data_IF_470680042420
#
_entry.id   IF_470680042420
#
_cell.length_a   1.000
_cell.length_b   1.000
_cell.length_c   1.000
_cell.angle_alpha   90.00
_cell.angle_beta   90.00
_cell.angle_gamma   90.00
#
_symmetry.space_group_name_H-M   'P 1'
#
loop_
_entity.id
_entity.type
_entity.pdbx_description
1 polymer ?
#
# COMPACT_ATOMS: atom_id res chain seq x y z
N UNK A 1 1.11 -14.89 12.26
CA UNK A 1 -0.15 -14.02 12.65
C UNK A 1 0.33 -12.47 12.22
N UNK A 2 1.08 -12.62 11.39
CA UNK A 2 2.13 -11.07 11.48
C UNK A 2 2.06 -9.85 10.14
N UNK A 3 1.36 -10.26 9.03
CA UNK A 3 1.28 -9.78 8.01
C UNK A 3 0.00 -8.97 7.53
N UNK A 4 -0.97 -9.76 8.47
CA UNK A 4 -1.83 -8.78 8.44
C UNK A 4 -2.40 -7.39 8.82
N UNK A 5 -1.10 -7.25 9.53
CA UNK A 5 -0.97 -5.49 10.77
C UNK A 5 0.56 -4.83 9.56
N UNK A 6 0.91 -5.27 8.35
CA UNK A 6 1.20 -4.93 7.84
C UNK A 6 0.30 -3.94 6.03
N UNK A 7 1.16 -2.75 5.84
CA UNK A 7 0.77 -2.18 4.94
C UNK A 7 0.28 -3.19 3.71
N UNK A 8 1.16 -4.44 3.24
CA UNK A 8 0.69 -5.07 1.84
C UNK A 8 -0.28 -5.91 2.62
N UNK A 9 -0.52 -6.52 3.63
CA UNK A 9 -1.68 -6.97 4.04
C UNK A 9 -2.76 -6.51 4.09
N UNK A 10 -2.80 -5.21 4.54
CA UNK A 10 -4.28 -4.27 4.65
C UNK A 10 -4.23 -4.08 3.47
N UNK A 11 -3.68 -4.06 2.67
CA UNK A 11 -4.04 -3.47 0.91
C UNK A 11 -4.41 -4.57 0.89
N UNK A 12 -3.62 -5.91 0.38
CA UNK A 12 -4.26 -7.16 -0.18
C UNK A 12 -5.92 -7.62 0.51
N UNK A 13 -6.04 -7.32 1.78
CA UNK A 13 -7.39 -7.59 2.64
C UNK A 13 -8.11 -6.75 2.49
N UNK A 14 -8.00 -5.69 1.85
CA UNK A 14 -8.80 -4.19 0.86
C UNK A 14 -9.34 -4.80 -0.31
N UNK A 15 -8.41 -5.44 -1.11
CA UNK A 15 -8.49 -5.51 -2.56
C UNK A 15 -9.73 -6.98 -2.55
N UNK A 16 -9.38 -8.44 -1.88
CA UNK A 16 -10.40 -9.28 -1.62
C UNK A 16 -11.84 -8.69 -0.83
N UNK A 17 -11.68 -7.51 -0.08
CA UNK A 17 -13.23 -6.63 0.32
C UNK A 17 -13.86 -6.59 -0.88
N UNK A 18 -12.72 -5.73 -1.90
CA UNK A 18 -13.31 -5.00 -2.83
C UNK A 18 -13.98 -6.30 -3.79
N UNK A 19 -13.85 -7.27 -3.86
CA UNK A 19 -14.47 -8.47 -4.28
C UNK A 19 -13.15 -8.05 -5.49
N UNK A 20 -11.98 -8.70 -5.34
CA UNK A 20 -11.09 -8.28 -6.62
C UNK A 20 -11.11 -7.85 -7.50
N UNK A 21 -11.74 -6.36 -7.53
CA UNK A 21 -12.06 -6.13 -8.80
C UNK A 21 -10.26 -5.34 -9.38
N UNK A 22 -10.45 -4.75 -10.51
CA UNK A 22 -8.98 -4.34 -11.13
C UNK A 22 -9.20 -2.94 -10.60
N UNK A 23 -7.85 -2.90 -10.03
CA UNK A 23 -7.43 -1.92 -9.46
C UNK A 23 -6.33 -1.58 -10.22
N UNK A 24 -6.28 -0.11 -10.85
CA UNK A 24 -5.70 0.79 -10.54
C UNK A 24 -4.48 0.93 -10.17
N UNK A 25 -3.12 0.81 -10.71
CA UNK A 25 -2.04 1.63 -10.09
C UNK A 25 -2.11 2.86 -9.32
N UNK A 26 -2.49 4.03 -9.77
CA UNK A 26 -3.37 5.17 -9.13
C UNK A 26 -3.89 4.69 -7.49
N UNK A 27 -4.85 4.02 -7.88
CA UNK A 27 -6.29 3.50 -6.88
C UNK A 27 -5.15 2.69 -5.69
N UNK A 28 -4.03 2.04 -6.09
CA UNK A 28 -3.28 1.43 -5.25
C UNK A 28 -2.96 1.92 -4.54
N UNK A 29 -1.90 2.99 -5.16
CA UNK A 29 -1.31 3.90 -4.68
C UNK A 29 -1.96 5.15 -3.24
N UNK A 30 -3.05 5.06 -4.01
CA UNK A 30 -3.89 6.01 -2.99
C UNK A 30 -4.39 5.15 -1.49
N UNK A 31 -4.74 3.89 -1.92
CA UNK A 31 -4.86 3.03 -1.06
C UNK A 31 -4.01 2.91 0.46
N UNK A 32 -2.84 2.69 -0.43
CA UNK A 32 -1.20 2.33 0.06
C UNK A 32 -1.16 3.74 0.80
N UNK A 33 -1.46 4.99 0.48
CA UNK A 33 -1.03 6.05 1.42
C UNK A 33 -1.76 5.94 2.76
N UNK A 34 -3.49 5.42 2.26
CA UNK A 34 -4.65 5.54 3.32
C UNK A 34 -4.05 4.49 4.78
N UNK A 35 -3.78 3.38 4.18
CA UNK A 35 -3.78 2.15 4.92
C UNK A 35 -2.41 2.52 5.83
N UNK A 36 -1.48 2.90 4.97
CA UNK A 36 -0.15 3.65 5.85
C UNK A 36 -0.36 4.95 6.68
N UNK A 37 -1.26 5.86 6.94
CA UNK A 37 -2.26 6.73 7.17
C UNK A 37 -2.62 5.90 8.36
N UNK A 38 -3.53 4.56 8.16
CA UNK A 38 -4.18 4.04 9.46
C UNK A 38 -3.32 3.66 10.81
N UNK A 39 -2.19 2.76 9.43
CA UNK A 39 -0.93 2.23 10.84
C UNK A 39 -0.33 3.47 11.58
N UNK A 40 -0.48 4.59 11.02
CA UNK A 40 0.36 5.55 11.68
C UNK A 40 -0.44 5.74 13.12
N UNK A 41 -1.82 5.69 13.06
CA UNK A 41 -2.64 6.14 14.12
C UNK A 41 -2.69 5.02 14.77
N UNK A 42 -2.83 3.83 14.38
CA UNK A 42 -2.97 2.64 15.27
C UNK A 42 -1.37 2.35 15.96
N UNK A 43 -0.55 3.14 15.80
CA UNK A 43 0.82 2.94 16.23
C UNK A 43 0.90 1.50 15.88
N UNK A 44 1.03 1.02 14.90
CA UNK A 44 1.41 -0.09 13.91
C UNK A 44 2.74 0.24 13.09
N UNK A 45 2.88 -0.96 12.81
CA UNK A 45 3.90 -1.22 12.05
C UNK A 45 4.31 -0.35 10.66
N UNK A 46 4.66 0.50 10.77
CA UNK A 46 4.43 1.57 9.70
C UNK A 46 5.80 1.21 8.60
N UNK A 47 5.80 2.03 8.01
CA UNK A 47 6.95 1.92 6.25
C UNK A 47 7.48 3.35 6.19
N UNK A 48 8.41 3.30 7.15
CA UNK A 48 9.26 4.86 7.74
C UNK A 48 9.52 5.79 6.42
N UNK A 49 10.29 4.85 5.66
CA UNK A 49 10.71 5.53 4.14
C UNK A 49 9.54 5.69 3.36
N UNK A 50 8.54 4.98 2.91
CA UNK A 50 7.66 5.21 2.26
C UNK A 50 6.18 6.18 3.05
N UNK A 51 6.42 6.49 4.29
CA UNK A 51 5.61 7.60 4.82
C UNK A 51 7.02 8.83 4.57
N UNK A 52 7.98 9.19 4.82
CA UNK A 52 8.57 9.94 4.25
C UNK A 52 8.37 10.55 3.17
N UNK A 53 8.16 9.81 2.32
CA UNK A 53 8.32 10.03 0.56
C UNK A 53 6.88 10.54 0.47
N UNK A 54 5.78 9.97 1.49
CA UNK A 54 4.37 10.70 1.45
C UNK A 54 4.69 11.87 1.63
N UNK A 55 5.51 12.41 2.89
CA UNK A 55 5.47 14.15 2.97
C UNK A 55 6.08 14.68 2.03
N UNK A 56 7.29 14.28 1.33
CA UNK A 56 8.20 14.75 0.37
C UNK A 56 7.51 14.51 -1.05
N UNK A 57 6.03 13.94 -1.01
CA UNK A 57 5.54 14.44 -2.43
C UNK A 57 5.82 13.74 -3.24
N UNK A 58 7.34 12.94 -2.78
CA UNK A 58 7.86 12.05 -4.11
C UNK A 58 7.30 11.22 -5.09
N UNK A 59 6.34 11.67 -5.92
CA UNK A 59 5.37 10.81 -6.62
C UNK A 59 6.29 9.72 -7.49
N UNK A 60 7.90 9.91 -7.78
CA UNK A 60 8.49 8.52 -8.40
C UNK A 60 8.87 7.76 -7.43
N UNK A 61 9.08 8.05 -6.12
CA UNK A 61 9.67 7.13 -4.99
C UNK A 61 8.07 6.35 -5.15
N UNK A 62 6.89 7.10 -5.20
CA UNK A 62 5.29 6.43 -4.30
C UNK A 62 5.32 5.13 -5.37
N UNK A 63 5.04 5.78 -6.44
CA UNK A 63 4.85 4.13 -8.17
C UNK A 63 5.89 3.41 -7.85
N UNK A 64 6.92 3.19 -7.66
CA UNK A 64 8.02 2.65 -7.90
C UNK A 64 8.06 1.74 -6.63
N UNK A 65 7.38 2.17 -5.55
CA UNK A 65 7.61 0.98 -4.30
C UNK A 65 6.05 0.38 -4.35
N UNK A 66 4.77 1.07 -4.86
CA UNK A 66 3.63 -0.02 -4.82
C UNK A 66 4.38 -0.84 -6.19
N UNK A 67 4.88 -0.48 -7.16
CA UNK A 67 4.96 -1.37 -8.41
C UNK A 67 6.35 -2.57 -7.81
N UNK A 68 7.14 -2.22 -6.95
CA UNK A 68 7.89 -3.04 -6.00
C UNK A 68 7.31 -3.93 -5.24
N UNK A 69 6.14 -3.93 -5.12
CA UNK A 69 5.44 -4.89 -3.91
C UNK A 69 5.29 -5.50 -4.59
N UNK A 70 4.84 -6.14 -5.35
CA UNK A 70 4.65 -7.24 -6.42
C UNK A 70 3.36 -7.50 -6.26
N UNK A 71 2.09 -6.87 -6.26
CA UNK A 71 1.01 -7.08 -6.21
C UNK A 71 0.53 -8.13 -7.75
N UNK A 72 -0.01 -9.40 -6.96
CA UNK A 72 -0.09 -10.25 -8.34
C UNK A 72 -1.12 -9.40 -8.90
N UNK A 73 -2.13 -8.91 -8.99
CA UNK A 73 -2.98 -8.08 -9.89
C UNK A 73 -2.59 -6.93 -10.28
N UNK A 74 -1.87 -6.50 -10.03
CA UNK A 74 -1.27 -5.06 -11.03
C UNK A 74 0.05 -5.36 -11.65
N UNK A 75 1.06 -6.55 -11.28
CA UNK A 75 1.85 -7.11 -11.67
C UNK A 75 2.01 -8.51 -12.08
N UNK A 76 1.16 -9.41 -12.76
CA UNK A 76 1.45 -10.74 -12.35
C UNK A 76 2.51 -10.90 -13.81
N UNK A 77 3.64 -11.62 -12.54
CA UNK A 77 4.57 -12.68 -13.30
C UNK A 77 4.46 -13.90 -13.57
#
# INVERSE_FOLDING_TARGET
MAWENSLRGRVIRRWEEADKKDWSLEKTIGICIEVEGELAKAGLNRTPKFSRKIRENDQGYIRNWVQGCHFEWINPR
#
